data_IF_867876215206
#
_entry.id   IF_867876215206
#
_cell.length_a   1.000
_cell.length_b   1.000
_cell.length_c   1.000
_cell.angle_alpha   90.00
_cell.angle_beta   90.00
_cell.angle_gamma   90.00
#
_symmetry.space_group_name_H-M   'P 1'
#
loop_
_entity.id
_entity.type
_entity.pdbx_description
1 polymer ?
#
# COMPACT_ATOMS: atom_id res chain seq x y z
N UNK A 1 -0.20 -7.60 12.39
CA UNK A 1 0.79 -6.32 12.83
C UNK A 1 0.61 -5.87 11.28
N UNK A 2 0.59 -4.50 11.14
CA UNK A 2 0.22 -3.75 9.98
C UNK A 2 1.98 -2.77 10.07
N UNK A 3 2.00 -2.50 8.94
CA UNK A 3 3.24 -1.40 8.53
C UNK A 3 2.96 -0.91 7.42
N UNK A 4 2.68 0.41 7.23
CA UNK A 4 2.78 1.32 5.97
C UNK A 4 3.72 2.03 5.87
N UNK A 5 4.18 2.50 4.29
CA UNK A 5 4.90 3.36 4.46
C UNK A 5 4.82 4.12 3.52
N UNK A 6 4.34 5.62 3.16
CA UNK A 6 3.76 6.35 2.48
C UNK A 6 4.89 7.63 2.21
N UNK A 7 4.74 8.14 0.87
CA UNK A 7 5.96 9.55 -0.01
C UNK A 7 4.29 10.04 -0.14
N UNK A 8 4.22 11.16 0.04
CA UNK A 8 3.03 11.92 -0.53
C UNK A 8 3.40 13.42 -1.23
N UNK A 9 3.28 13.69 -2.46
CA UNK A 9 4.12 14.71 -3.36
C UNK A 9 3.80 16.05 -2.97
N UNK A 10 2.43 15.94 -1.90
CA UNK A 10 1.68 17.57 -1.08
C UNK A 10 3.18 17.88 -0.19
N UNK A 11 3.46 17.11 0.52
CA UNK A 11 4.52 17.27 1.91
C UNK A 11 5.75 16.70 0.96
N UNK A 12 6.09 17.07 -0.47
CA UNK A 12 7.76 17.10 -1.15
C UNK A 12 8.09 15.91 -1.16
N UNK A 13 7.33 14.69 -0.99
CA UNK A 13 7.26 13.13 -1.24
C UNK A 13 8.13 12.39 0.77
N UNK A 14 8.04 13.35 1.60
CA UNK A 14 8.37 13.05 2.77
C UNK A 14 7.84 11.44 3.12
N UNK A 15 8.95 10.81 3.41
CA UNK A 15 8.77 9.87 3.85
C UNK A 15 7.77 9.30 4.69
N UNK A 16 6.90 8.94 5.34
CA UNK A 16 6.19 8.54 6.59
C UNK A 16 5.83 6.92 6.84
N UNK A 17 6.37 7.01 7.67
CA UNK A 17 6.61 5.18 8.37
C UNK A 17 6.10 5.07 9.79
N UNK A 18 4.98 4.08 9.60
CA UNK A 18 3.63 3.92 10.58
C UNK A 18 3.51 2.57 10.78
N UNK A 19 4.45 2.01 11.67
CA UNK A 19 4.04 0.50 12.33
C UNK A 19 2.74 0.58 13.35
N UNK A 20 1.41 0.57 13.00
CA UNK A 20 0.59 -0.17 13.67
C UNK A 20 -0.01 -1.90 14.18
N UNK A 21 -0.06 -1.98 15.17
CA UNK A 21 -0.98 -2.66 15.95
C UNK A 21 -2.17 -3.10 16.35
N UNK A 22 -2.81 -3.55 15.09
CA UNK A 22 -4.45 -3.19 15.61
C UNK A 22 -4.93 -4.13 14.09
N UNK A 23 -6.44 -4.74 14.85
CA UNK A 23 -7.12 -5.91 14.02
C UNK A 23 -7.79 -4.95 12.83
N UNK A 24 -8.97 -5.60 12.45
CA UNK A 24 -9.42 -5.48 11.46
C UNK A 24 -9.70 -3.67 11.18
N UNK A 25 -10.07 -3.03 11.83
CA UNK A 25 -10.56 -1.57 12.34
C UNK A 25 -8.88 -0.64 12.24
N UNK A 26 -8.16 -0.90 11.93
CA UNK A 26 -6.70 -0.35 11.86
C UNK A 26 -6.31 -0.63 10.17
N UNK A 27 -6.48 -2.27 9.64
CA UNK A 27 -6.55 -2.67 8.48
C UNK A 27 -7.26 -1.28 7.40
N UNK A 28 -8.45 -1.40 7.76
CA UNK A 28 -9.80 0.16 7.35
C UNK A 28 -9.29 0.88 7.45
N UNK A 29 -8.70 1.90 8.44
CA UNK A 29 -8.24 3.17 8.20
C UNK A 29 -7.40 3.52 6.96
N UNK A 30 -6.31 2.18 6.87
CA UNK A 30 -5.66 2.07 5.70
C UNK A 30 -5.87 2.04 4.25
N UNK A 31 -7.33 1.86 4.36
CA UNK A 31 -8.13 1.27 3.09
C UNK A 31 -7.95 -0.32 2.96
N UNK A 32 -7.90 -1.03 3.52
CA UNK A 32 -7.31 -2.57 3.39
C UNK A 32 -8.44 -3.47 4.29
N UNK A 33 -8.89 -4.77 3.92
CA UNK A 33 -10.01 -5.49 4.29
C UNK A 33 -9.37 -6.75 4.67
N UNK A 34 -10.15 -7.25 5.78
CA UNK A 34 -8.94 -8.57 6.44
C UNK A 34 -10.59 -9.53 6.30
N UNK A 35 -10.53 -10.36 5.92
CA UNK A 35 -11.29 -11.32 5.56
C UNK A 35 -10.69 -12.49 6.16
N UNK A 36 -11.32 -13.32 7.21
CA UNK A 36 -10.61 -14.48 7.45
C UNK A 36 -10.84 -15.81 7.40
N UNK A 37 -10.30 -16.73 7.20
CA UNK A 37 -10.81 -18.06 6.52
C UNK A 37 -10.02 -18.94 7.75
N UNK A 38 -10.48 -19.45 8.82
CA UNK A 38 -9.77 -20.35 9.62
C UNK A 38 -8.55 -19.76 10.61
N UNK A 39 -7.22 -20.27 10.32
CA UNK A 39 -6.15 -19.29 10.53
C UNK A 39 -5.50 -18.39 9.38
N UNK A 40 -6.43 -18.46 8.32
CA UNK A 40 -6.09 -17.99 7.11
C UNK A 40 -6.24 -16.30 6.99
N UNK A 41 -5.87 -15.43 6.71
CA UNK A 41 -6.01 -13.84 7.06
C UNK A 41 -6.21 -13.92 5.34
N UNK A 42 -7.28 -13.10 4.35
CA UNK A 42 -6.89 -12.81 3.04
C UNK A 42 -7.19 -11.14 3.25
N UNK A 43 -6.06 -10.63 3.00
CA UNK A 43 -6.10 -9.31 2.33
C UNK A 43 -6.36 -8.58 1.36
N UNK A 44 -7.57 -7.76 1.00
CA UNK A 44 -8.25 -6.90 0.26
C UNK A 44 -7.67 -5.79 0.48
N UNK A 45 -7.95 -4.72 -1.02
CA UNK A 45 -8.02 -3.45 -0.71
C UNK A 45 -9.35 -2.72 -1.23
N UNK A 46 -9.65 -2.14 -0.09
CA UNK A 46 -10.99 -1.51 -0.20
C UNK A 46 -10.81 -0.78 -1.50
N UNK A 47 -11.95 -0.10 -2.55
CA UNK A 47 -11.90 1.06 -3.04
C UNK A 47 -11.55 2.16 -2.63
N UNK A 48 -10.83 3.02 -3.12
CA UNK A 48 -10.20 3.89 -2.79
C UNK A 48 -11.08 5.48 -3.55
N UNK A 49 -10.43 6.74 -2.99
CA UNK A 49 -10.48 8.12 -3.85
C UNK A 49 -9.74 8.28 -4.56
N UNK A 50 -9.10 7.45 -4.87
CA UNK A 50 -7.74 7.65 -6.01
C UNK A 50 -8.30 7.77 -7.37
N UNK A 51 -8.24 8.62 -8.00
CA UNK A 51 -9.03 8.87 -9.41
C UNK A 51 -7.98 7.79 -10.81
N UNK A 52 -6.63 7.49 -10.15
CA UNK A 52 -5.61 6.41 -10.86
C UNK A 52 -5.01 5.11 -9.74
N UNK A 53 -5.19 4.07 -9.98
CA UNK A 53 -5.99 3.20 -10.77
C UNK A 53 -7.30 3.57 -10.26
N UNK A 54 -8.39 3.66 -11.52
CA UNK A 54 -9.90 3.97 -10.93
C UNK A 54 -10.39 3.15 -10.20
N UNK A 55 -10.85 3.28 -9.34
CA UNK A 55 -11.75 2.90 -8.06
C UNK A 55 -12.41 2.26 -8.95
N UNK A 56 -12.35 0.84 -8.63
CA UNK A 56 -13.41 -0.32 -9.02
C UNK A 56 -13.48 -1.13 -8.00
N UNK A 57 -13.94 -2.54 -8.01
CA UNK A 57 -14.45 -3.37 -6.95
C UNK A 57 -12.89 -3.80 -5.99
N UNK A 58 -13.68 -4.25 -4.77
CA UNK A 58 -12.03 -4.63 -3.92
C UNK A 58 -11.07 -5.64 -4.91
N UNK A 59 -9.94 -5.29 -4.21
CA UNK A 59 -9.13 -5.96 -5.03
C UNK A 59 -8.35 -6.94 -4.02
N UNK A 60 -8.62 -8.55 -4.22
CA UNK A 60 -7.78 -9.35 -3.37
C UNK A 60 -6.19 -9.18 -3.64
N UNK A 61 -5.18 -9.00 -2.38
CA UNK A 61 -3.67 -8.72 -2.97
C UNK A 61 -3.26 -10.30 -2.52
N UNK A 62 -3.35 -10.39 -1.35
CA UNK A 62 -3.29 -11.85 -1.16
C UNK A 62 -3.56 -12.47 0.23
N UNK A 63 -3.59 -13.72 -0.02
CA UNK A 63 -4.23 -14.99 1.58
C UNK A 63 -2.57 -15.08 2.55
N UNK A 64 -2.59 -14.97 3.81
CA UNK A 64 -1.38 -15.19 4.38
C UNK A 64 -1.85 -16.17 5.54
N UNK A 65 -0.99 -17.19 5.48
CA UNK A 65 -1.49 -18.29 6.98
C UNK A 65 -0.58 -17.70 7.91
N UNK A 66 -0.74 -18.13 9.37
CA UNK A 66 -0.24 -17.51 10.23
C UNK A 66 1.59 -17.49 10.10
N UNK A 67 1.76 -16.92 10.60
CA UNK A 67 3.54 -16.20 10.46
C UNK A 67 4.26 -15.72 9.24
N UNK A 68 3.01 -15.72 8.40
CA UNK A 68 3.25 -14.86 6.91
C UNK A 68 3.38 -13.48 6.52
N UNK A 69 4.25 -12.77 6.31
CA UNK A 69 4.12 -11.43 5.82
C UNK A 69 3.81 -11.37 4.45
N UNK A 70 3.13 -10.32 3.65
CA UNK A 70 2.28 -9.95 2.70
C UNK A 70 2.83 -8.63 2.48
N UNK A 71 3.88 -8.03 1.26
CA UNK A 71 4.29 -6.53 0.84
C UNK A 71 3.02 -6.32 0.01
N UNK A 72 2.39 -5.08 -0.26
CA UNK A 72 1.49 -4.63 -1.18
C UNK A 72 2.73 -3.00 -1.71
N UNK A 73 2.84 -2.71 -3.12
CA UNK A 73 3.33 -2.02 -3.49
C UNK A 73 2.18 -1.44 -4.24
N UNK A 74 2.25 0.24 -4.30
CA UNK A 74 1.10 0.59 -5.27
C UNK A 74 1.22 2.50 -4.65
N UNK A 75 1.31 3.26 -6.69
CA UNK A 75 1.44 4.25 -6.46
C UNK A 75 -0.38 5.09 -6.59
N UNK A 76 -1.03 5.89 -6.16
CA UNK A 76 -2.08 6.83 -6.71
C UNK A 76 -2.17 8.43 -7.15
N UNK A 77 -3.27 8.32 -8.01
CA UNK A 77 -3.04 9.85 -7.94
C UNK A 77 -4.38 10.20 -7.28
N UNK A 78 -4.87 10.96 -6.30
CA UNK A 78 -5.96 11.80 -5.78
C UNK A 78 -5.77 13.05 -5.96
N UNK A 79 -7.26 13.22 -5.80
CA UNK A 79 -7.51 14.73 -5.63
C UNK A 79 -7.25 15.56 -4.94
N UNK A 80 -7.42 16.82 -4.94
CA UNK A 80 -6.60 17.97 -3.89
C UNK A 80 -8.63 17.98 -3.24
N UNK A 81 -9.27 18.44 -4.31
CA UNK A 81 -10.31 18.86 -4.30
C UNK A 81 -11.25 18.09 -5.01
N UNK A 82 -13.01 18.13 -4.64
CA UNK A 82 -13.72 17.72 -5.51
C UNK A 82 -14.47 18.37 -6.34
N UNK A 83 -13.78 19.79 -6.09
CA UNK A 83 -14.30 20.99 -7.31
C UNK A 83 -13.94 20.19 -9.00
N UNK A 84 -14.66 20.43 -9.64
CA UNK A 84 -14.79 20.28 -10.94
C UNK A 84 -13.84 21.82 -11.80
N UNK A 85 -14.20 22.97 -11.06
CA UNK A 85 -13.53 24.15 -10.87
C UNK A 85 -11.90 24.03 -10.77
N UNK A 86 -11.67 23.45 -9.91
CA UNK A 86 -9.89 23.47 -9.47
C UNK A 86 -9.42 22.13 -9.63
N UNK A 87 -9.18 21.55 -10.88
CA UNK A 87 -8.66 20.04 -10.68
C UNK A 87 -7.04 20.03 -10.54
N UNK A 88 -6.67 20.15 -9.32
CA UNK A 88 -5.54 19.63 -8.90
C UNK A 88 -5.11 17.92 -8.35
N UNK A 89 -4.31 17.91 -8.29
CA UNK A 89 -3.85 16.16 -8.07
C UNK A 89 -2.53 16.27 -6.91
N UNK A 90 -2.52 15.32 -6.60
CA UNK A 90 -1.22 15.38 -5.60
C UNK A 90 -1.31 13.51 -6.09
N UNK A 91 -0.10 12.77 -5.75
CA UNK A 91 0.42 11.18 -6.05
C UNK A 91 1.05 11.10 -4.71
N UNK A 92 0.62 9.79 -3.91
CA UNK A 92 0.96 8.72 -2.93
C UNK A 92 1.55 7.48 -3.68
N UNK A 93 2.84 7.12 -3.10
CA UNK A 93 3.98 6.06 -3.52
C UNK A 93 3.28 5.02 -2.12
N UNK A 94 2.67 3.62 -1.83
CA UNK A 94 2.71 3.20 -1.02
C UNK A 94 3.48 1.92 -1.07
N UNK A 95 3.73 1.69 0.10
CA UNK A 95 4.59 -0.01 0.45
C UNK A 95 3.70 -0.17 2.14
N UNK A 96 3.06 -1.84 1.86
CA UNK A 96 2.76 -1.85 3.05
C UNK A 96 2.91 -2.70 2.84
N UNK A 97 3.53 -3.33 4.46
CA UNK A 97 3.73 -5.00 4.58
C UNK A 97 2.61 -5.50 6.13
N UNK A 98 1.49 -6.26 5.34
CA UNK A 98 0.97 -7.19 6.26
C UNK A 98 1.61 -8.37 7.14
N UNK A 99 1.58 -8.75 8.16
CA UNK A 99 1.70 -10.27 9.08
C UNK A 99 0.33 -10.85 9.48
N UNK A 100 0.11 -11.68 9.28
CA UNK A 100 -0.76 -12.77 10.10
C UNK A 100 0.36 -13.23 11.62
N UNK A 101 -0.72 -13.39 12.59
CA UNK A 101 0.21 -13.51 13.69
C UNK A 101 1.79 -12.84 13.77
N UNK A 102 2.59 -13.07 14.57
CA UNK A 102 4.18 -13.13 15.06
C UNK A 102 4.88 -13.24 14.37
N UNK A 103 4.75 -12.29 13.17
CA UNK A 103 6.19 -12.41 12.40
C UNK A 103 7.63 -12.56 13.43
N UNK A 104 8.87 -13.69 13.05
CA UNK A 104 9.91 -13.47 14.01
C UNK A 104 10.67 -12.50 14.09
N UNK A 105 11.16 -11.67 15.08
CA UNK A 105 12.11 -10.28 15.11
C UNK A 105 11.82 -9.58 13.93
N UNK A 106 12.97 -9.06 13.52
CA UNK A 106 13.02 -8.02 12.24
C UNK A 106 12.40 -8.17 11.09
N UNK A 107 11.97 -9.40 10.66
CA UNK A 107 11.22 -9.92 9.59
C UNK A 107 10.87 -9.18 9.06
N UNK A 108 9.46 -8.73 9.79
CA UNK A 108 8.36 -7.57 9.63
C UNK A 108 8.74 -6.70 8.43
N UNK A 109 10.19 -5.82 9.15
CA UNK A 109 10.56 -4.75 8.69
C UNK A 109 11.60 -4.73 7.73
N UNK A 110 12.28 -5.98 7.62
CA UNK A 110 13.49 -5.90 6.70
C UNK A 110 13.69 -7.09 6.33
N UNK A 111 12.57 -8.47 6.70
CA UNK A 111 12.65 -9.68 5.98
C UNK A 111 12.36 -9.58 4.56
N UNK A 112 12.78 -11.16 3.89
CA UNK A 112 11.90 -10.89 2.73
C UNK A 112 10.59 -11.55 3.28
N UNK A 113 9.49 -10.41 2.24
CA UNK A 113 8.11 -11.40 2.51
C UNK A 113 7.44 -12.39 1.97
N UNK A 114 6.75 -13.43 2.68
CA UNK A 114 6.38 -14.52 1.74
C UNK A 114 5.14 -14.50 0.64
N UNK A 115 4.79 -12.93 0.78
CA UNK A 115 3.82 -12.49 -0.76
C UNK A 115 4.00 -11.34 -1.16
N UNK A 116 4.21 -11.36 -2.16
CA UNK A 116 4.47 -9.49 -2.89
C UNK A 116 3.23 -9.29 -4.30
N UNK A 117 2.30 -8.33 -4.09
CA UNK A 117 1.59 -7.68 -4.82
C UNK A 117 2.48 -5.87 -5.42
N UNK A 118 2.49 -5.83 -6.49
CA UNK A 118 3.51 -4.70 -7.18
C UNK A 118 2.32 -4.26 -8.11
N UNK A 119 1.32 -3.09 -7.58
CA UNK A 119 0.85 -2.31 -8.35
C UNK A 119 0.82 -1.46 -8.67
N UNK A 120 2.49 -0.86 -8.47
CA UNK A 120 2.75 0.86 -9.23
C UNK A 120 2.99 0.69 -10.60
N UNK A 121 2.26 1.57 -11.01
CA UNK A 121 2.41 1.68 -12.49
C UNK A 121 3.04 2.79 -13.00
N UNK A 122 4.08 3.15 -14.12
CA UNK A 122 4.67 4.26 -14.25
C UNK A 122 3.67 5.24 -14.89
N UNK A 123 3.31 6.11 -13.51
CA UNK A 123 2.33 7.20 -13.96
C UNK A 123 3.41 8.14 -14.31
N UNK A 124 3.19 8.39 -15.60
CA UNK A 124 4.17 9.90 -16.02
C UNK A 124 5.56 9.60 -16.22
N UNK A 125 5.97 9.19 -17.06
CA UNK A 125 7.23 9.45 -18.21
C UNK A 125 8.67 8.70 -17.30
N UNK A 126 8.71 8.39 -16.17
CA UNK A 126 9.43 7.93 -15.29
C UNK A 126 10.42 9.14 -14.71
N UNK A 127 11.33 8.56 -13.78
CA UNK A 127 12.16 9.19 -13.19
C UNK A 127 13.22 8.56 -14.66
N UNK A 128 13.55 9.33 -15.34
CA UNK A 128 15.07 9.25 -16.37
C UNK A 128 16.00 8.12 -15.79
N UNK A 129 15.69 6.87 -16.11
CA UNK A 129 17.15 5.83 -15.59
C UNK A 129 17.98 6.71 -16.33
N UNK A 130 18.78 7.51 -15.50
CA UNK A 130 20.14 8.04 -15.95
C UNK A 130 20.90 7.03 -15.68
N UNK A 131 21.17 6.23 -16.92
CA UNK A 131 22.12 5.42 -17.71
C UNK A 131 23.37 6.06 -17.07
N UNK A 132 24.36 5.16 -15.88
CA UNK A 132 25.93 5.47 -16.20
C UNK A 132 26.38 5.46 -17.49
N UNK A 133 26.97 6.86 -17.64
CA UNK A 133 27.95 6.94 -19.08
C UNK A 133 28.75 5.66 -18.66
N UNK A 134 29.01 5.37 -20.16
CA UNK A 134 29.85 4.25 -19.68
C UNK A 134 31.39 4.63 -21.04
#
# INVERSE_FOLDING_TARGET
MVHDVLADEADNYSLRTDVLTGGVSMARSLGLWLAFEGSAVTVERLPGRAAFPRAGVSTRLFTLADGQVGRYEANFRLRFTDCACDPSWYYEDWVVHVSNGDAAGDRFLRGEPDRVVDHRVHLYGGRSARRPNR
#
